data_IF_958431757594
#
_entry.id   IF_958431757594
#
_cell.length_a   1.000
_cell.length_b   1.000
_cell.length_c   1.000
_cell.angle_alpha   90.00
_cell.angle_beta   90.00
_cell.angle_gamma   90.00
#
_symmetry.space_group_name_H-M   'P 1'
#
loop_
_entity.id
_entity.type
_entity.pdbx_description
1 polymer ?
#
# COMPACT_ATOMS: atom_id res chain seq x y z
N UNK A 1 70.22 -22.00 -48.06
CA UNK A 1 70.04 -20.64 -47.96
C UNK A 1 68.23 -20.40 -48.17
N UNK A 2 67.70 -20.18 -47.42
CA UNK A 2 67.13 -18.64 -46.92
C UNK A 2 66.27 -18.03 -48.23
N UNK A 3 65.00 -17.45 -47.68
CA UNK A 3 64.38 -16.84 -46.42
C UNK A 3 62.77 -16.70 -46.69
N UNK A 4 62.37 -16.25 -45.34
CA UNK A 4 61.11 -15.87 -45.50
C UNK A 4 60.22 -15.03 -47.09
N UNK A 5 58.52 -14.91 -47.01
CA UNK A 5 58.22 -13.91 -47.20
C UNK A 5 56.68 -14.45 -47.40
N UNK A 6 56.19 -14.03 -46.14
CA UNK A 6 54.55 -13.92 -46.02
C UNK A 6 53.75 -13.16 -46.45
N UNK A 7 52.23 -13.44 -46.82
CA UNK A 7 50.60 -12.59 -46.97
C UNK A 7 49.61 -13.37 -46.70
N UNK A 8 48.79 -13.51 -46.21
CA UNK A 8 47.55 -12.90 -45.61
C UNK A 8 46.64 -12.61 -46.87
N UNK A 9 45.68 -13.34 -47.29
CA UNK A 9 44.84 -13.67 -46.51
C UNK A 9 43.24 -13.08 -47.10
N UNK A 10 42.33 -13.93 -47.59
CA UNK A 10 40.93 -13.38 -47.83
C UNK A 10 39.93 -14.63 -47.49
N UNK A 11 39.02 -14.43 -46.18
CA UNK A 11 38.01 -15.04 -46.08
C UNK A 11 37.00 -15.47 -46.59
N UNK A 12 36.83 -16.53 -47.57
CA UNK A 12 35.82 -16.76 -48.39
C UNK A 12 35.03 -16.94 -47.42
N UNK A 13 33.99 -15.70 -46.84
CA UNK A 13 32.83 -15.75 -45.82
C UNK A 13 31.80 -16.75 -46.58
N UNK A 14 31.32 -18.21 -46.11
CA UNK A 14 30.41 -18.66 -45.78
C UNK A 14 28.94 -18.46 -45.33
N UNK A 15 28.50 -17.45 -45.97
CA UNK A 15 27.03 -17.36 -45.50
C UNK A 15 26.26 -18.38 -45.77
N UNK A 16 26.01 -19.30 -44.57
CA UNK A 16 24.91 -20.57 -44.10
C UNK A 16 24.15 -20.39 -43.12
N UNK A 17 23.16 -19.67 -42.97
CA UNK A 17 21.90 -19.62 -41.97
C UNK A 17 22.12 -19.59 -41.08
N UNK A 18 21.31 -18.70 -40.36
CA UNK A 18 20.75 -18.07 -39.32
C UNK A 18 19.53 -18.24 -39.32
N UNK A 19 19.53 -19.66 -38.66
CA UNK A 19 18.52 -19.81 -38.56
C UNK A 19 17.11 -18.90 -37.53
N UNK A 20 16.90 -18.46 -37.95
CA UNK A 20 15.81 -17.11 -37.31
C UNK A 20 14.88 -18.00 -36.29
N UNK A 21 15.06 -18.42 -35.03
CA UNK A 21 13.75 -19.10 -34.41
C UNK A 21 12.88 -17.97 -34.04
N UNK A 22 11.69 -18.34 -35.15
CA UNK A 22 10.32 -17.95 -34.84
C UNK A 22 9.50 -18.34 -33.39
N UNK A 23 10.47 -17.28 -32.10
CA UNK A 23 9.53 -17.96 -31.06
C UNK A 23 8.62 -16.76 -30.69
N UNK A 24 8.63 -15.63 -31.42
CA UNK A 24 7.59 -14.53 -30.68
C UNK A 24 6.34 -14.20 -31.38
N UNK A 25 5.61 -15.42 -31.11
CA UNK A 25 3.99 -15.78 -31.91
C UNK A 25 2.89 -16.37 -30.79
N UNK A 26 3.61 -16.61 -29.37
CA UNK A 26 2.62 -16.90 -28.26
C UNK A 26 2.67 -16.29 -27.46
N UNK A 27 2.36 -15.07 -26.75
CA UNK A 27 1.20 -14.44 -26.21
C UNK A 27 1.04 -13.31 -26.26
N UNK A 28 0.34 -12.57 -27.22
CA UNK A 28 -0.25 -11.23 -27.09
C UNK A 28 -1.11 -11.12 -25.79
N UNK A 29 -1.88 -11.82 -25.30
CA UNK A 29 -2.79 -11.67 -24.12
C UNK A 29 -2.43 -11.58 -23.13
N UNK A 30 -1.15 -12.10 -22.37
CA UNK A 30 -0.49 -11.62 -21.44
C UNK A 30 0.37 -10.55 -20.78
N UNK A 31 0.70 -9.61 -21.91
CA UNK A 31 1.15 -8.67 -21.57
C UNK A 31 0.06 -7.36 -21.34
N UNK A 32 -0.89 -7.33 -22.21
CA UNK A 32 -1.68 -6.70 -21.57
C UNK A 32 -3.12 -6.27 -20.27
N UNK A 33 -2.69 -7.93 -20.29
CA UNK A 33 -3.27 -8.67 -18.21
C UNK A 33 -2.59 -7.94 -17.43
N UNK A 34 -0.98 -8.40 -17.81
CA UNK A 34 -0.20 -7.61 -16.53
C UNK A 34 0.13 -6.24 -16.67
N UNK A 35 -0.15 -5.41 -17.17
CA UNK A 35 0.12 -4.31 -17.37
C UNK A 35 -1.22 -3.58 -16.89
N UNK A 36 -2.64 -4.22 -17.00
CA UNK A 36 -3.87 -3.70 -16.05
C UNK A 36 -3.42 -4.10 -15.03
N UNK A 37 -3.24 -5.50 -14.65
CA UNK A 37 -3.15 -5.62 -12.53
C UNK A 37 -1.84 -4.84 -12.37
N UNK A 38 -0.98 -4.55 -12.73
CA UNK A 38 -0.05 -3.52 -12.43
C UNK A 38 -0.84 -2.53 -12.06
N UNK A 39 -1.38 -1.50 -13.17
CA UNK A 39 -2.12 -0.24 -12.59
C UNK A 39 -3.15 -0.52 -11.81
N UNK A 40 -3.88 -1.30 -11.93
CA UNK A 40 -4.98 -1.59 -10.71
C UNK A 40 -4.39 -1.80 -9.26
N UNK A 41 -3.05 -2.38 -9.33
CA UNK A 41 -2.16 -2.96 -8.02
C UNK A 41 -1.92 -1.13 -7.45
N UNK A 42 -1.22 -0.51 -8.09
CA UNK A 42 -1.01 1.25 -7.96
C UNK A 42 -1.93 1.90 -7.77
N UNK A 43 -3.13 1.60 -8.50
CA UNK A 43 -4.40 3.04 -8.00
C UNK A 43 -5.02 2.25 -6.49
N UNK A 44 -5.10 0.99 -6.51
CA UNK A 44 -5.44 0.05 -4.62
C UNK A 44 -4.56 0.85 -4.01
N UNK A 45 -3.23 1.09 -4.26
CA UNK A 45 -2.01 1.45 -3.26
C UNK A 45 -2.62 2.83 -3.19
N UNK A 46 -2.38 3.56 -4.06
CA UNK A 46 -2.41 5.15 -4.01
C UNK A 46 -3.79 5.56 -2.83
N UNK A 47 -5.04 4.81 -3.15
CA UNK A 47 -6.48 4.67 -2.26
C UNK A 47 -5.79 4.69 -0.97
N UNK A 48 -4.96 3.65 -0.64
CA UNK A 48 -4.70 3.10 0.61
C UNK A 48 -3.73 4.32 1.26
N UNK A 49 -2.92 4.92 0.87
CA UNK A 49 -2.30 5.95 1.34
C UNK A 49 -2.93 6.99 1.68
N UNK A 50 -3.66 7.49 0.53
CA UNK A 50 -4.84 8.69 0.64
C UNK A 50 -5.66 8.37 2.01
N UNK A 51 -6.45 7.01 1.65
CA UNK A 51 -7.22 6.82 3.59
C UNK A 51 -6.41 6.96 4.59
N UNK A 52 -5.20 6.29 4.60
CA UNK A 52 -4.17 6.47 6.08
C UNK A 52 -3.88 7.84 6.34
N UNK A 53 -3.94 8.49 5.44
CA UNK A 53 -3.43 9.90 5.48
C UNK A 53 -4.32 11.11 6.16
N UNK A 54 -5.85 10.59 5.35
CA UNK A 54 -7.18 11.40 5.85
C UNK A 54 -7.30 10.90 7.23
N UNK A 55 -7.13 9.66 7.56
CA UNK A 55 -7.55 8.55 8.83
C UNK A 55 -6.10 9.42 10.41
N UNK A 56 -5.44 9.62 9.51
CA UNK A 56 -4.58 10.09 10.22
C UNK A 56 -3.97 11.79 11.21
N UNK A 57 -4.70 12.68 10.02
CA UNK A 57 -4.79 14.28 9.66
C UNK A 57 -6.51 14.65 10.94
N UNK A 58 -7.39 13.46 10.66
CA UNK A 58 -8.86 13.37 11.50
C UNK A 58 -8.59 13.28 12.90
N UNK A 59 -7.67 12.11 13.10
CA UNK A 59 -7.13 11.57 14.61
C UNK A 59 -6.24 12.97 15.25
N UNK A 60 -5.75 13.36 14.24
CA UNK A 60 -4.85 14.82 15.02
C UNK A 60 -6.17 15.81 15.08
N UNK A 61 -6.93 16.38 13.96
CA UNK A 61 -7.57 17.62 14.35
C UNK A 61 -8.22 17.15 15.24
N UNK A 62 -8.78 15.54 16.25
CA UNK A 62 -9.74 15.53 16.99
C UNK A 62 -8.96 15.42 17.89
N UNK A 63 -7.73 15.07 18.28
CA UNK A 63 -7.29 15.27 19.43
C UNK A 63 -7.24 16.74 20.14
N UNK A 64 -6.55 18.08 18.75
CA UNK A 64 -6.85 19.12 19.26
C UNK A 64 -7.67 19.49 19.57
N UNK A 65 -8.75 19.32 18.86
CA UNK A 65 -10.31 19.75 19.63
C UNK A 65 -10.40 19.39 21.16
N UNK A 66 -10.16 17.99 21.51
CA UNK A 66 -10.42 17.72 22.47
C UNK A 66 -9.40 18.09 23.39
N UNK A 67 -8.18 18.29 23.19
CA UNK A 67 -7.48 18.74 24.41
C UNK A 67 -7.75 20.54 24.17
N UNK A 68 -8.05 21.09 23.48
CA UNK A 68 -9.14 22.75 23.65
C UNK A 68 -10.19 22.81 24.37
N UNK A 69 -10.88 22.00 24.17
CA UNK A 69 -12.25 21.67 25.22
C UNK A 69 -11.62 21.21 26.67
N UNK A 70 -10.54 20.12 26.89
CA UNK A 70 -10.34 19.50 27.76
C UNK A 70 -9.31 21.01 28.81
N UNK A 71 -8.58 21.89 28.34
CA UNK A 71 -7.85 23.10 28.83
C UNK A 71 -8.90 24.09 28.73
N UNK A 72 -9.86 24.29 28.36
CA UNK A 72 -11.04 25.32 28.22
C UNK A 72 -12.41 25.49 29.48
N UNK A 73 -12.92 26.89 28.80
CA UNK A 73 -13.98 26.85 30.07
C UNK A 73 -14.62 25.36 29.46
N UNK A 74 -15.15 24.01 30.19
CA UNK A 74 -16.03 22.94 30.05
C UNK A 74 -17.20 23.28 29.66
N UNK A 75 -17.98 23.80 29.40
CA UNK A 75 -19.11 24.42 28.95
C UNK A 75 -18.90 23.30 27.67
N UNK A 76 -20.29 22.48 27.84
CA UNK A 76 -20.87 21.68 26.99
C UNK A 76 -20.06 20.54 27.09
N UNK A 77 -20.53 19.14 25.96
CA UNK A 77 -20.22 18.13 26.04
C UNK A 77 -18.77 17.84 25.45
N UNK A 78 -17.85 16.63 25.29
CA UNK A 78 -16.65 16.48 24.99
C UNK A 78 -16.88 16.28 23.47
N UNK A 79 -15.92 17.03 22.59
CA UNK A 79 -16.03 16.80 21.29
C UNK A 79 -15.92 15.08 20.18
N UNK A 80 -16.84 14.39 19.97
CA UNK A 80 -17.52 13.42 19.82
C UNK A 80 -16.83 13.40 18.03
N UNK A 81 -16.42 12.40 17.65
CA UNK A 81 -15.56 12.03 15.99
C UNK A 81 -16.08 10.74 15.42
N UNK A 82 -17.35 10.20 16.27
CA UNK A 82 -19.02 9.78 15.73
C UNK A 82 -19.32 10.34 14.35
N UNK A 83 -19.37 9.85 13.21
CA UNK A 83 -20.12 10.63 11.98
C UNK A 83 -19.01 11.55 11.12
N UNK A 84 -17.65 11.42 11.39
CA UNK A 84 -16.84 12.41 10.54
C UNK A 84 -16.37 11.42 9.83
N UNK A 85 -15.95 12.14 8.60
CA UNK A 85 -15.65 11.49 7.30
C UNK A 85 -14.49 9.82 7.61
N UNK A 86 -13.40 10.66 8.45
CA UNK A 86 -12.29 9.98 8.64
C UNK A 86 -12.21 8.91 9.41
N UNK A 87 -12.99 8.97 10.07
CA UNK A 87 -13.14 7.86 11.93
C UNK A 87 -14.64 7.26 10.91
N UNK A 88 -15.36 7.33 10.61
CA UNK A 88 -16.44 6.26 9.61
C UNK A 88 -15.86 5.57 8.51
N UNK A 89 -14.73 6.31 7.65
CA UNK A 89 -14.06 5.37 6.93
C UNK A 89 -12.98 4.46 7.37
N UNK A 90 -12.27 4.59 8.53
CA UNK A 90 -11.68 3.75 9.62
C UNK A 90 -12.55 2.53 10.11
N UNK A 91 -13.48 2.96 10.28
CA UNK A 91 -14.35 1.80 11.04
C UNK A 91 -14.37 -0.02 10.66
N UNK A 92 -14.80 0.03 9.23
CA UNK A 92 -14.95 -0.98 8.93
C UNK A 92 -13.29 -1.72 9.14
N UNK A 93 -12.02 -1.18 9.27
CA UNK A 93 -11.02 -2.15 9.47
C UNK A 93 -10.65 -2.06 10.62
N UNK A 94 -11.24 -1.24 11.56
CA UNK A 94 -11.09 -2.17 13.31
C UNK A 94 -11.24 -3.46 13.57
N UNK A 95 -10.57 -3.74 14.61
CA UNK A 95 -10.83 -5.34 14.75
C UNK A 95 -11.65 -5.86 15.39
N UNK A 96 -12.48 -7.06 14.96
CA UNK A 96 -13.99 -7.54 15.97
C UNK A 96 -13.40 -7.74 17.10
N UNK A 97 -12.22 -7.95 17.66
CA UNK A 97 -11.85 -8.15 18.57
C UNK A 97 -11.19 -7.44 19.73
N UNK A 98 -11.10 -7.47 21.07
CA UNK A 98 -10.40 -6.26 21.59
C UNK A 98 -10.64 -5.36 22.25
N UNK A 99 -9.91 -4.43 22.87
CA UNK A 99 -10.60 -3.06 23.12
C UNK A 99 -10.94 -2.18 21.99
N UNK A 100 -10.04 -2.19 20.93
CA UNK A 100 -10.51 -1.66 19.79
C UNK A 100 -11.78 -1.70 19.11
N UNK A 101 -12.52 -3.40 19.42
CA UNK A 101 -13.05 -3.23 18.97
C UNK A 101 -14.81 -2.67 19.30
N UNK A 102 -15.06 -2.17 20.01
CA UNK A 102 -15.87 -1.08 20.75
C UNK A 102 -16.09 0.02 19.73
N UNK A 103 -14.82 0.70 19.02
CA UNK A 103 -15.20 1.66 18.24
C UNK A 103 -16.07 1.70 17.10
N UNK A 104 -16.06 0.26 16.46
CA UNK A 104 -17.06 0.10 15.52
C UNK A 104 -18.47 0.29 15.41
N UNK A 105 -18.79 0.05 16.87
CA UNK A 105 -20.70 0.41 16.88
C UNK A 105 -20.20 1.29 18.20
N UNK A 106 -19.87 1.80 18.92
CA UNK A 106 -19.52 2.86 19.87
C UNK A 106 -20.39 4.62 19.25
N UNK A 107 -21.69 4.49 20.01
CA UNK A 107 -22.43 6.12 19.75
C UNK A 107 -21.21 7.56 19.67
N UNK A 108 -20.43 6.76 20.82
CA UNK A 108 -19.89 8.32 21.28
C UNK A 108 -18.38 7.54 21.18
N UNK A 109 -17.27 8.73 20.44
CA UNK A 109 -15.88 8.66 20.72
C UNK A 109 -15.36 9.96 20.95
N UNK A 110 -14.86 9.96 21.76
CA UNK A 110 -14.01 11.29 21.95
C UNK A 110 -12.49 10.49 21.93
N UNK A 111 -11.46 11.70 21.68
CA UNK A 111 -10.49 11.40 21.42
C UNK A 111 -9.25 11.98 22.57
N UNK A 112 -9.54 11.49 23.22
CA UNK A 112 -9.08 11.11 25.10
C UNK A 112 -7.58 10.67 24.69
N UNK A 113 -6.79 11.07 25.52
CA UNK A 113 -5.41 10.12 25.29
C UNK A 113 -5.21 8.34 25.26
N UNK A 114 -6.09 7.78 25.88
CA UNK A 114 -6.14 6.23 25.51
C UNK A 114 -7.04 5.98 24.18
N UNK A 115 -7.46 6.70 24.07
CA UNK A 115 -8.58 6.29 22.90
C UNK A 115 -7.60 6.76 21.69
N UNK A 116 -6.83 8.23 21.60
CA UNK A 116 -6.08 8.38 21.00
C UNK A 116 -5.22 7.37 20.24
N UNK A 117 -4.06 6.62 21.63
CA UNK A 117 -2.69 6.20 21.35
C UNK A 117 -3.77 4.69 20.67
N UNK A 118 -5.02 4.21 21.38
CA UNK A 118 -5.41 2.77 20.69
C UNK A 118 -5.63 2.92 19.18
N UNK A 119 -6.21 4.13 18.61
CA UNK A 119 -7.07 4.57 16.95
C UNK A 119 -5.39 4.44 16.57
N UNK A 120 -4.48 5.27 17.16
CA UNK A 120 -3.04 5.78 16.29
C UNK A 120 -2.33 3.94 16.01
N UNK A 121 -2.50 3.42 17.13
CA UNK A 121 -1.94 2.24 16.54
C UNK A 121 -2.94 1.18 15.98
N UNK A 122 -4.43 1.03 15.81
CA UNK A 122 -4.93 0.39 14.56
C UNK A 122 -5.06 0.73 13.43
N UNK A 123 -4.98 2.12 13.09
CA UNK A 123 -3.79 3.12 11.95
C UNK A 123 -2.76 2.47 11.36
N UNK A 124 -2.24 2.72 12.07
CA UNK A 124 -0.20 1.57 12.16
C UNK A 124 -0.37 0.46 11.63
N UNK A 125 -1.65 -0.27 12.28
CA UNK A 125 -1.51 -2.01 11.88
C UNK A 125 -2.24 -2.36 10.77
N UNK A 126 -3.28 -1.30 10.66
CA UNK A 126 -3.29 -1.27 9.20
C UNK A 126 -2.71 -1.25 7.67
N UNK A 127 -2.38 0.38 8.34
CA UNK A 127 -1.34 0.86 6.97
C UNK A 127 0.28 -0.51 6.66
N UNK A 128 0.80 -1.51 7.91
CA UNK A 128 1.44 -1.83 7.76
C UNK A 128 0.78 -3.54 6.94
N UNK A 129 -0.15 -3.84 7.50
CA UNK A 129 -1.15 -4.93 6.57
C UNK A 129 -1.09 -5.03 5.42
N UNK A 130 -1.96 -3.53 5.01
CA UNK A 130 -1.79 -2.84 3.35
C UNK A 130 -0.26 -3.40 2.70
N UNK A 131 0.51 -2.51 3.48
CA UNK A 131 1.85 -2.48 2.65
C UNK A 131 2.51 -3.89 2.55
N UNK A 132 2.55 -4.91 3.28
CA UNK A 132 2.58 -6.57 3.24
C UNK A 132 1.97 -7.09 2.51
N UNK A 133 0.80 -6.81 1.78
CA UNK A 133 -0.17 -7.47 1.01
C UNK A 133 0.26 -6.45 -0.65
N UNK A 134 0.60 -5.43 -0.74
CA UNK A 134 1.38 -4.82 -1.60
C UNK A 134 2.51 -5.60 -2.25
N UNK A 135 3.32 -5.69 -1.09
CA UNK A 135 4.57 -6.17 -1.46
C UNK A 135 4.30 -7.75 -1.81
N UNK A 136 3.25 -8.45 -1.96
CA UNK A 136 3.17 -9.69 -2.25
C UNK A 136 3.18 -10.78 -0.83
N UNK A 137 3.58 -10.17 0.17
CA UNK A 137 3.95 -11.14 1.48
C UNK A 137 2.93 -11.08 2.08
N UNK A 138 1.58 -12.17 1.11
CA UNK A 138 0.92 -12.69 2.11
C UNK A 138 1.48 -13.31 3.12
N UNK A 139 1.31 -13.08 4.35
CA UNK A 139 1.59 -13.79 5.54
C UNK A 139 1.31 -15.31 5.22
N UNK A 140 2.13 -16.13 5.05
CA UNK A 140 2.09 -17.69 5.21
C UNK A 140 1.50 -17.89 6.44
N UNK A 141 0.27 -18.26 6.18
CA UNK A 141 -0.80 -19.02 7.79
C UNK A 141 0.16 -20.02 8.09
N UNK A 142 1.32 -20.27 8.69
CA UNK A 142 1.86 -21.63 9.09
C UNK A 142 0.75 -22.16 9.86
N UNK A 143 -0.17 -23.13 9.14
CA UNK A 143 -0.81 -24.11 10.35
C UNK A 143 -0.23 -25.07 11.04
#
# INVERSE_FOLDING_TARGET
MGLMGTVVGASAMGIAGVARSAADNLLPGMVGNHNNKHQMAMHLHGQRCDAVRRWRSGLAEARDAYRQWACGPRTGDPPNVVGDEWFEGLRPYLPTTGEAAEFRTAHEVHCDNPTLTLLSLEIGRIEKEWTEEAKGRRRRHRI
#
